data_IF_625516494531
#
_entry.id   IF_625516494531
#
_cell.length_a   1.000
_cell.length_b   1.000
_cell.length_c   1.000
_cell.angle_alpha   90.00
_cell.angle_beta   90.00
_cell.angle_gamma   90.00
#
_symmetry.space_group_name_H-M   'P 1'
#
loop_
_entity.id
_entity.type
_entity.pdbx_description
1 polymer ?
#
# COMPACT_ATOMS: atom_id res chain seq x y z
N UNK A 1 -20.89 6.51 -17.21
CA UNK A 1 -19.35 6.55 -16.73
C UNK A 1 -18.76 4.91 -17.27
N UNK A 2 -17.83 5.04 -17.43
CA UNK A 2 -16.75 3.72 -18.39
C UNK A 2 -17.13 2.63 -17.53
N UNK A 3 -17.20 1.70 -17.68
CA UNK A 3 -16.61 0.72 -16.35
C UNK A 3 -15.71 0.67 -15.79
N UNK A 4 -14.57 0.81 -16.83
CA UNK A 4 -13.30 0.95 -15.58
C UNK A 4 -13.08 2.05 -14.68
N UNK A 5 -13.89 3.32 -14.66
CA UNK A 5 -14.08 4.06 -13.57
C UNK A 5 -14.77 3.56 -12.87
N UNK A 6 -15.78 2.83 -13.01
CA UNK A 6 -16.63 2.45 -12.12
C UNK A 6 -15.77 0.98 -10.99
N UNK A 7 -14.96 0.62 -11.63
CA UNK A 7 -14.11 -0.26 -10.89
C UNK A 7 -13.08 0.50 -10.29
N UNK A 8 -12.51 1.38 -10.69
CA UNK A 8 -11.48 1.93 -10.38
C UNK A 8 -11.86 2.73 -9.07
N UNK A 9 -12.62 3.35 -9.42
CA UNK A 9 -13.56 4.09 -8.06
C UNK A 9 -14.12 3.23 -6.81
N UNK A 10 -14.41 2.08 -7.23
CA UNK A 10 -14.84 1.04 -6.20
C UNK A 10 -13.46 0.11 -5.92
N UNK A 11 -12.04 0.32 -6.17
CA UNK A 11 -10.79 -0.51 -5.38
C UNK A 11 -10.34 0.95 -4.49
N UNK A 12 -10.75 2.44 -5.20
CA UNK A 12 -10.03 3.42 -4.57
C UNK A 12 -11.16 3.40 -3.18
N UNK A 13 -12.19 3.33 -3.00
CA UNK A 13 -12.83 3.25 -1.97
C UNK A 13 -12.77 1.79 -0.60
N UNK A 14 -12.22 1.06 -1.24
CA UNK A 14 -11.91 -0.03 -0.26
C UNK A 14 -10.56 0.18 0.40
N UNK A 15 -9.49 0.53 -0.86
CA UNK A 15 -8.43 1.01 -0.47
C UNK A 15 -8.07 2.43 0.51
N UNK A 16 -9.21 3.29 0.44
CA UNK A 16 -9.07 4.51 0.78
C UNK A 16 -9.81 4.21 2.20
N UNK A 17 -10.75 3.07 2.42
CA UNK A 17 -11.66 2.32 3.46
C UNK A 17 -10.92 1.74 4.89
N UNK A 18 -9.73 0.92 3.95
CA UNK A 18 -8.61 0.14 5.00
C UNK A 18 -7.72 1.05 5.29
N UNK A 19 -7.20 2.59 4.81
CA UNK A 19 -5.94 2.97 5.27
C UNK A 19 -6.22 3.40 6.42
N UNK A 20 -7.31 3.65 7.12
CA UNK A 20 -7.47 4.04 8.42
C UNK A 20 -6.84 3.03 9.64
N UNK A 21 -7.38 1.65 8.93
CA UNK A 21 -7.19 0.29 9.85
C UNK A 21 -5.92 0.05 9.75
N UNK A 22 -5.28 0.57 8.39
CA UNK A 22 -3.42 -0.21 8.28
C UNK A 22 -3.04 0.84 9.29
N UNK A 23 -3.11 1.97 9.22
CA UNK A 23 -2.66 3.03 9.83
C UNK A 23 -2.49 2.75 11.86
N UNK A 24 -3.67 2.68 11.90
CA UNK A 24 -3.89 1.92 13.28
C UNK A 24 -3.02 0.53 13.38
N UNK A 25 -3.19 -0.14 12.87
CA UNK A 25 -2.18 -1.25 13.44
C UNK A 25 -1.11 -1.02 12.76
N UNK A 26 -0.45 0.07 11.91
CA UNK A 26 0.99 0.50 12.08
C UNK A 26 1.56 0.71 12.87
N UNK A 27 0.79 1.75 13.72
CA UNK A 27 1.00 2.30 14.88
C UNK A 27 0.65 1.49 16.20
N UNK A 28 0.14 0.37 16.53
CA UNK A 28 -0.27 0.06 17.39
C UNK A 28 0.40 -1.05 17.84
N UNK A 29 1.30 -1.91 16.59
CA UNK A 29 2.13 -2.82 16.37
C UNK A 29 3.49 -2.22 16.34
N UNK A 30 3.71 -1.18 16.91
CA UNK A 30 5.11 0.07 16.34
C UNK A 30 6.13 -1.36 17.26
N UNK A 31 6.10 -1.48 18.46
CA UNK A 31 6.94 -2.43 18.93
C UNK A 31 6.62 -4.13 19.31
N UNK A 32 6.12 -4.24 18.49
CA UNK A 32 6.12 -5.72 18.52
C UNK A 32 6.95 -6.53 17.04
N UNK A 33 7.28 -7.63 17.26
CA UNK A 33 7.98 -7.62 16.06
C UNK A 33 7.51 -7.76 14.74
N UNK A 34 6.12 -7.70 14.39
CA UNK A 34 5.52 -7.68 13.18
C UNK A 34 5.35 -5.97 12.81
N UNK A 35 5.56 -5.66 14.02
CA UNK A 35 5.72 -3.87 13.70
C UNK A 35 6.25 -3.47 12.53
N UNK A 36 7.13 -4.37 12.20
CA UNK A 36 8.23 -3.94 11.01
C UNK A 36 7.80 -4.80 9.51
N UNK A 37 6.69 -5.79 9.73
CA UNK A 37 5.79 -6.54 8.70
C UNK A 37 5.38 -5.55 7.94
N UNK A 38 4.44 -4.47 9.18
CA UNK A 38 3.26 -3.42 8.85
C UNK A 38 3.57 -2.37 8.88
N UNK A 39 4.57 -1.90 8.75
CA UNK A 39 4.99 -0.09 8.98
C UNK A 39 5.12 0.16 7.72
N UNK A 40 5.29 -0.82 6.27
CA UNK A 40 5.17 -0.40 4.49
C UNK A 40 3.32 -0.44 4.18
N UNK A 41 2.87 -1.14 4.91
CA UNK A 41 1.34 -1.17 4.52
C UNK A 41 0.92 -0.06 4.12
N UNK A 42 0.47 1.19 5.21
CA UNK A 42 -0.06 2.32 5.14
C UNK A 42 0.55 3.16 3.43
N UNK A 43 2.27 2.98 3.16
CA UNK A 43 2.43 3.83 1.74
C UNK A 43 2.20 2.96 0.80
N UNK A 44 2.21 1.41 1.29
CA UNK A 44 1.61 0.61 -0.28
C UNK A 44 0.25 0.87 -0.38
N UNK A 45 -0.51 1.05 0.48
CA UNK A 45 -2.06 1.25 0.15
C UNK A 45 -2.25 2.66 -0.34
N UNK A 46 -1.40 3.71 -0.31
CA UNK A 46 -1.64 5.20 -0.78
C UNK A 46 -1.05 5.40 -1.88
N UNK A 47 0.20 4.36 -2.36
CA UNK A 47 0.21 3.93 -3.75
C UNK A 47 -0.38 3.58 -4.53
N UNK A 48 -1.47 2.59 -4.28
CA UNK A 48 -2.69 2.14 -5.03
C UNK A 48 -3.63 3.32 -4.94
N UNK A 49 -3.79 3.84 -3.81
CA UNK A 49 -4.78 4.90 -4.40
C UNK A 49 -4.56 6.21 -5.34
N UNK A 50 -3.15 6.65 -4.92
CA UNK A 50 -2.66 7.26 -6.13
C UNK A 50 -2.48 7.04 -7.40
N UNK A 51 -2.13 5.25 -7.90
CA UNK A 51 -2.48 4.82 -8.95
C UNK A 51 -4.17 4.70 -9.94
N UNK A 52 -5.36 4.94 -8.36
CA UNK A 52 -6.52 5.25 -9.36
C UNK A 52 -6.66 6.19 -9.21
N UNK A 53 -6.27 7.02 -8.63
CA UNK A 53 -6.69 8.54 -8.68
C UNK A 53 -6.93 9.28 -10.02
N UNK A 54 -6.29 8.96 -10.92
CA UNK A 54 -6.08 9.66 -12.01
C UNK A 54 -7.42 9.06 -13.43
N UNK A 55 -7.40 7.62 -12.87
CA UNK A 55 -8.79 7.44 -13.34
C UNK A 55 -10.16 7.87 -13.19
N UNK A 56 -9.67 7.67 -11.65
CA UNK A 56 -11.46 8.27 -11.05
C UNK A 56 -11.56 10.15 -11.33
N UNK A 57 -10.56 10.70 -11.09
CA UNK A 57 -10.71 11.99 -11.64
C UNK A 57 -11.11 12.43 -13.11
N UNK A 58 -10.35 11.34 -13.80
CA UNK A 58 -10.03 11.76 -15.24
C UNK A 58 -9.14 12.73 -16.28
N UNK A 59 -8.23 13.13 -15.30
CA UNK A 59 -6.75 13.26 -15.46
C UNK A 59 -5.93 12.54 -16.10
N UNK A 60 -5.16 13.21 -17.18
CA UNK A 60 -4.17 12.50 -17.57
C UNK A 60 -2.70 13.31 -16.60
N UNK A 61 -2.41 12.14 -16.05
CA UNK A 61 -0.75 12.14 -15.46
C UNK A 61 0.25 11.67 -16.40
N UNK A 62 1.54 12.18 -15.92
CA UNK A 62 2.78 12.17 -17.08
C UNK A 62 3.24 10.72 -16.55
N UNK A 63 3.76 9.67 -17.41
CA UNK A 63 4.16 8.43 -17.11
C UNK A 63 4.90 7.96 -15.96
N UNK A 64 5.72 8.74 -15.76
CA UNK A 64 6.51 9.00 -14.45
C UNK A 64 5.56 8.80 -13.03
N UNK A 65 4.60 9.09 -13.14
CA UNK A 65 3.74 9.32 -12.50
C UNK A 65 3.35 7.63 -11.45
N UNK A 66 2.61 7.40 -12.67
CA UNK A 66 2.82 5.74 -12.59
C UNK A 66 3.93 5.19 -12.14
N UNK A 67 4.46 5.07 -13.03
CA UNK A 67 5.87 4.32 -12.80
C UNK A 67 6.48 4.73 -11.12
N UNK A 68 6.53 5.83 -10.64
CA UNK A 68 7.00 5.96 -9.56
C UNK A 68 5.92 5.48 -8.45
N UNK A 69 4.39 5.78 -8.11
CA UNK A 69 3.68 5.13 -7.43
C UNK A 69 3.55 3.96 -7.59
N UNK A 70 3.50 3.12 -8.72
CA UNK A 70 4.22 1.27 -8.72
C UNK A 70 4.96 0.85 -8.33
N UNK A 71 6.17 1.57 -8.46
CA UNK A 71 7.36 1.13 -7.74
C UNK A 71 7.57 1.55 -6.19
N UNK A 72 6.92 3.00 -5.69
CA UNK A 72 6.65 2.85 -3.91
C UNK A 72 5.76 1.35 -3.76
N UNK A 73 4.67 1.54 -4.83
CA UNK A 73 4.00 0.04 -4.24
C UNK A 73 4.65 -0.91 -4.28
N UNK A 74 5.17 -1.39 -5.14
CA UNK A 74 6.75 -2.54 -5.41
C UNK A 74 7.11 -3.05 -4.37
N UNK A 75 8.34 -2.04 -4.00
CA UNK A 75 9.37 -1.92 -3.76
C UNK A 75 8.74 -2.04 -2.00
N UNK A 76 7.13 -1.54 -1.21
CA UNK A 76 6.90 -1.46 0.15
C UNK A 76 6.24 -2.83 0.36
N UNK A 77 5.79 -3.40 -0.69
CA UNK A 77 5.27 -4.72 -0.55
C UNK A 77 6.65 -5.75 0.14
N UNK A 78 7.59 -6.11 -1.25
CA UNK A 78 9.07 -6.33 -0.41
C UNK A 78 8.93 -6.32 0.61
N UNK A 79 9.68 -4.78 0.94
CA UNK A 79 9.62 -4.66 2.21
C UNK A 79 9.34 -6.03 3.18
N UNK A 80 7.79 -5.50 2.76
CA UNK A 80 7.10 -5.48 4.13
C UNK A 80 7.05 -7.69 4.33
N UNK A 81 6.68 -8.50 3.14
CA UNK A 81 7.07 -9.68 2.71
C UNK A 81 8.45 -10.09 2.76
N UNK A 82 9.58 -9.57 2.53
CA UNK A 82 10.93 -9.64 3.69
C UNK A 82 11.37 -9.95 5.13
N UNK A 83 10.42 -8.39 5.58
CA UNK A 83 10.10 -9.03 7.27
C UNK A 83 9.15 -9.91 7.43
N UNK A 84 8.36 -10.42 6.87
CA UNK A 84 7.45 -11.59 7.17
C UNK A 84 8.66 -13.14 7.33
N UNK A 85 9.22 -13.17 5.89
CA UNK A 85 10.28 -14.15 5.66
C UNK A 85 11.17 -14.19 7.05
N UNK A 86 11.84 -13.22 7.05
CA UNK A 86 12.42 -13.08 8.59
C UNK A 86 11.94 -13.19 9.98
N UNK A 87 10.76 -12.99 10.47
CA UNK A 87 10.09 -13.90 11.21
C UNK A 87 9.56 -15.11 11.04
N UNK A 88 9.22 -15.84 9.87
CA UNK A 88 9.36 -17.16 10.09
C UNK A 88 10.38 -17.95 9.86
N UNK A 89 11.35 -17.31 9.67
CA UNK A 89 12.51 -18.14 9.57
C UNK A 89 13.40 -18.43 11.04
N UNK A 90 12.90 -17.51 11.96
CA UNK A 90 13.27 -17.09 13.72
C UNK A 90 14.61 -16.66 13.33
N UNK A 91 14.78 -16.25 12.25
CA UNK A 91 16.38 -15.45 12.24
C UNK A 91 15.88 -13.91 12.93
N UNK A 92 15.36 -13.95 14.49
CA UNK A 92 15.60 -12.78 15.07
C UNK A 92 16.93 -11.56 14.86
N UNK A 93 16.67 -10.92 15.06
CA UNK A 93 18.06 -9.84 15.09
C UNK A 93 17.28 -9.48 17.02
N UNK A 94 18.09 -10.61 17.56
CA UNK A 94 18.63 -9.81 18.88
C UNK A 94 18.93 -8.61 19.15
#
# INVERSE_FOLDING_TARGET
MSLERILSLATTLVLAGTLPVAVIAARGFRDAPFGSVLRPVPVVLLAYVALNANVVIGVSVPPVYDIVASAVATIGALVSAAHVLVLLTERRKV
#
